data_IF_019449901702
#
_entry.id   IF_019449901702
#
_cell.length_a   1.000
_cell.length_b   1.000
_cell.length_c   1.000
_cell.angle_alpha   90.00
_cell.angle_beta   90.00
_cell.angle_gamma   90.00
#
_symmetry.space_group_name_H-M   'P 1'
#
loop_
_entity.id
_entity.type
_entity.pdbx_description
1 polymer ?
#
# COMPACT_ATOMS: atom_id res chain seq x y z
N UNK A 1 -19.67 -9.72 11.45
CA UNK A 1 -19.17 -10.86 11.84
C UNK A 1 -17.93 -10.78 12.49
N UNK A 2 -16.34 -10.46 12.40
CA UNK A 2 -15.05 -10.10 12.73
C UNK A 2 -15.58 -8.83 13.59
N UNK A 3 -16.23 -7.73 13.35
CA UNK A 3 -16.29 -6.51 14.00
C UNK A 3 -17.51 -6.82 15.03
N UNK A 4 -18.39 -7.86 14.84
CA UNK A 4 -19.16 -8.02 15.84
C UNK A 4 -18.47 -8.96 17.52
N UNK A 5 -17.75 -10.17 16.71
CA UNK A 5 -17.24 -10.73 17.30
C UNK A 5 -15.97 -10.24 18.68
N UNK A 6 -15.47 -9.42 17.98
CA UNK A 6 -14.46 -8.38 18.50
C UNK A 6 -14.57 -7.25 18.17
N UNK A 7 -14.64 -5.98 19.03
CA UNK A 7 -15.83 -4.43 18.99
C UNK A 7 -14.62 -3.64 19.04
N UNK A 8 -13.29 -4.38 20.20
CA UNK A 8 -11.86 -3.54 20.22
C UNK A 8 -10.67 -3.83 19.85
N UNK A 9 -11.34 -4.73 18.82
CA UNK A 9 -10.03 -4.97 18.31
C UNK A 9 -9.55 -4.09 16.56
N UNK A 10 -8.46 -3.54 16.25
CA UNK A 10 -8.51 -2.91 15.38
C UNK A 10 -8.18 -3.76 13.97
N UNK A 11 -9.05 -3.03 12.96
CA UNK A 11 -8.78 -4.18 12.04
C UNK A 11 -8.65 -3.09 10.44
N UNK A 12 -7.14 -3.42 10.52
CA UNK A 12 -7.16 -3.31 9.11
C UNK A 12 -6.67 -3.85 7.96
N UNK A 13 -6.83 -3.41 6.80
CA UNK A 13 -6.65 -3.73 5.87
C UNK A 13 -6.31 -3.61 4.25
N UNK A 14 -5.40 -4.70 3.83
CA UNK A 14 -4.51 -4.19 2.65
C UNK A 14 -5.53 -4.56 1.39
N UNK A 15 -6.55 -3.69 0.88
CA UNK A 15 -7.46 -3.71 -0.31
C UNK A 15 -6.50 -3.52 -1.60
N UNK A 16 -6.37 -4.27 -2.47
CA UNK A 16 -6.08 -4.05 -4.44
C UNK A 16 -7.30 -3.19 -4.58
N UNK A 17 -7.45 -2.08 -5.49
CA UNK A 17 -8.05 -1.02 -5.88
C UNK A 17 -8.20 -1.41 -7.79
N UNK A 18 -9.46 -1.75 -8.39
CA UNK A 18 -9.19 -2.25 -9.58
C UNK A 18 -9.14 -1.23 -10.38
N UNK A 19 -8.28 -1.28 -11.59
CA UNK A 19 -7.59 0.05 -12.86
C UNK A 19 -8.27 -0.53 -13.83
N UNK A 20 -8.72 0.16 -14.91
CA UNK A 20 -9.34 -0.02 -16.42
C UNK A 20 -7.96 -0.43 -17.19
N UNK A 21 -7.46 -0.37 -16.68
CA UNK A 21 -6.05 -0.49 -17.49
C UNK A 21 -5.70 -1.97 -17.87
N UNK A 22 -5.60 -2.89 -16.70
CA UNK A 22 -5.24 -4.30 -16.11
C UNK A 22 -6.41 -4.84 -15.86
N UNK A 23 -7.50 -5.01 -16.11
CA UNK A 23 -8.91 -5.46 -15.68
C UNK A 23 -9.44 -5.37 -16.82
N UNK A 24 -9.64 -6.65 -17.22
CA UNK A 24 -10.84 -7.07 -19.01
C UNK A 24 -12.07 -7.50 -18.19
N UNK A 25 -11.78 -7.15 -16.23
CA UNK A 25 -13.94 -7.28 -16.01
C UNK A 25 -15.15 -6.09 -16.39
N UNK A 26 -15.58 -6.23 -16.74
CA UNK A 26 -16.75 -5.16 -17.02
C UNK A 26 -17.37 -4.80 -15.80
N UNK A 27 -17.42 -5.71 -14.44
CA UNK A 27 -18.30 -5.97 -13.30
C UNK A 27 -17.77 -5.42 -11.92
N UNK A 28 -16.09 -5.16 -12.26
CA UNK A 28 -15.46 -4.80 -10.98
C UNK A 28 -15.92 -2.82 -10.88
N UNK A 29 -16.42 -2.18 -11.24
CA UNK A 29 -16.90 -0.87 -10.70
C UNK A 29 -17.94 -1.22 -9.86
N UNK A 30 -18.75 -2.40 -10.02
CA UNK A 30 -19.65 -2.95 -8.90
C UNK A 30 -19.20 -3.10 -7.85
N UNK A 31 -18.25 -4.06 -7.89
CA UNK A 31 -17.86 -5.25 -6.90
C UNK A 31 -17.11 -3.93 -6.01
N UNK A 32 -15.82 -3.03 -6.73
CA UNK A 32 -15.50 -1.78 -6.01
C UNK A 32 -16.25 -0.65 -5.23
N UNK A 33 -17.43 -0.40 -5.64
CA UNK A 33 -18.45 0.58 -5.02
C UNK A 33 -18.68 -0.42 -3.54
N UNK A 34 -19.64 -1.51 -4.12
CA UNK A 34 -20.01 -2.10 -3.35
C UNK A 34 -19.20 -2.39 -1.71
N UNK A 35 -17.91 -2.44 -1.85
CA UNK A 35 -17.09 -3.05 -1.43
C UNK A 35 -16.21 -1.93 -0.27
N UNK A 36 -16.44 -0.90 -1.55
CA UNK A 36 -15.41 0.25 -0.37
C UNK A 36 -16.99 0.86 0.28
N UNK A 37 -18.09 0.81 0.23
CA UNK A 37 -19.23 0.96 1.43
C UNK A 37 -18.97 0.48 2.39
N UNK A 38 -18.79 -1.30 2.26
CA UNK A 38 -18.86 -1.63 3.70
C UNK A 38 -17.52 -1.40 4.43
N UNK A 39 -16.58 -1.42 3.71
CA UNK A 39 -15.23 -1.35 4.43
C UNK A 39 -15.46 0.29 4.82
N UNK A 40 -15.54 1.28 4.86
CA UNK A 40 -15.65 2.67 5.63
C UNK A 40 -16.41 2.27 6.61
N UNK A 41 -17.33 1.32 6.93
CA UNK A 41 -18.26 1.57 7.87
C UNK A 41 -17.41 0.11 9.08
N UNK A 42 -16.79 -0.47 8.22
CA UNK A 42 -16.08 -1.86 8.81
C UNK A 42 -15.08 -1.69 9.46
N UNK A 43 -14.17 -1.00 8.53
CA UNK A 43 -12.65 -1.29 8.88
C UNK A 43 -12.30 0.46 9.47
N UNK A 44 -11.25 0.25 10.19
CA UNK A 44 -10.40 1.24 10.83
C UNK A 44 -9.05 1.66 10.07
N UNK A 45 -8.74 1.53 9.63
CA UNK A 45 -7.52 1.48 8.73
C UNK A 45 -7.92 0.43 6.78
N UNK A 46 -7.63 1.39 6.17
CA UNK A 46 -7.24 0.70 4.72
C UNK A 46 -6.35 1.07 4.00
N UNK A 47 -5.46 0.29 3.73
CA UNK A 47 -4.54 0.72 3.35
C UNK A 47 -4.80 -0.06 1.72
N UNK A 48 -4.73 1.10 0.51
CA UNK A 48 -5.12 1.41 -0.69
C UNK A 48 -3.86 0.86 -1.52
N UNK A 49 -3.85 0.08 -1.93
CA UNK A 49 -2.87 -0.70 -2.67
C UNK A 49 -4.07 -0.48 -4.68
N UNK A 50 -3.27 0.54 -5.34
CA UNK A 50 -3.77 0.76 -6.77
C UNK A 50 -3.07 0.21 -7.42
N UNK A 51 -3.55 -0.67 -8.16
CA UNK A 51 -2.84 -1.56 -9.27
C UNK A 51 -2.68 -0.39 -11.01
N UNK A 52 -2.78 0.66 -10.68
CA UNK A 52 -3.02 1.66 -11.79
C UNK A 52 -1.42 2.62 -11.59
N UNK A 53 -1.95 2.92 -10.46
CA UNK A 53 -0.75 4.51 -9.87
C UNK A 53 0.77 4.34 -10.25
N UNK A 54 0.90 3.20 -9.99
CA UNK A 54 2.53 2.74 -10.05
C UNK A 54 3.12 2.04 -10.43
N UNK A 55 2.45 0.58 -10.46
CA UNK A 55 3.76 -0.47 -10.40
C UNK A 55 3.65 -0.98 -12.06
N UNK A 56 3.09 -0.52 -13.23
CA UNK A 56 3.64 -0.72 -14.75
C UNK A 56 4.25 0.33 -15.14
N UNK A 57 3.89 1.59 -14.36
CA UNK A 57 4.98 2.71 -14.98
C UNK A 57 6.11 2.66 -14.06
N UNK A 58 5.83 2.05 -12.85
CA UNK A 58 7.35 2.26 -11.78
C UNK A 58 8.63 0.74 -12.58
N UNK A 59 7.20 0.08 -13.13
CA UNK A 59 8.08 -1.16 -13.79
C UNK A 59 8.50 -1.26 -15.09
N UNK A 60 7.87 0.14 -15.87
CA UNK A 60 8.34 0.32 -16.81
C UNK A 60 9.79 1.51 -17.18
N UNK A 61 9.54 2.78 -16.14
CA UNK A 61 10.22 3.92 -16.23
C UNK A 61 11.55 3.85 -15.05
N UNK A 62 11.06 2.90 -14.08
CA UNK A 62 11.98 2.50 -12.65
C UNK A 62 12.87 1.56 -13.11
N UNK A 63 12.00 0.72 -13.22
CA UNK A 63 13.09 -1.21 -13.29
C UNK A 63 12.94 -1.71 -15.07
N UNK A 64 13.06 -0.56 -15.85
CA UNK A 64 12.70 -1.22 -17.44
C UNK A 64 12.38 -2.33 -17.48
N UNK A 65 11.46 -3.16 -17.18
CA UNK A 65 10.86 -3.94 -17.02
C UNK A 65 9.96 -4.09 -18.62
N UNK A 66 10.02 -4.86 -19.80
CA UNK A 66 9.18 -3.95 -21.15
C UNK A 66 7.71 -5.15 -20.82
N UNK A 67 7.78 -6.15 -20.15
CA UNK A 67 6.15 -6.88 -19.68
C UNK A 67 5.90 -7.62 -18.19
N UNK A 68 5.87 -6.43 -17.11
CA UNK A 68 5.76 -6.51 -15.55
C UNK A 68 4.71 -7.79 -15.47
N UNK A 69 5.06 -9.34 -15.01
CA UNK A 69 4.60 -9.83 -14.82
C UNK A 69 3.65 -9.99 -13.36
N UNK A 70 2.68 -10.73 -12.81
CA UNK A 70 1.98 -10.61 -11.25
C UNK A 70 2.76 -11.08 -10.44
N UNK A 71 4.06 -11.66 -11.13
CA UNK A 71 5.16 -11.91 -9.60
C UNK A 71 6.05 -10.42 -9.41
N UNK A 72 6.37 -10.07 -10.32
CA UNK A 72 6.78 -8.18 -9.87
C UNK A 72 5.64 -7.53 -9.19
N UNK A 73 4.50 -8.15 -9.61
CA UNK A 73 3.35 -6.79 -8.63
C UNK A 73 3.48 -7.26 -7.15
N UNK A 74 3.77 -8.71 -7.39
CA UNK A 74 3.40 -9.39 -5.62
C UNK A 74 4.53 -9.26 -5.12
N UNK A 75 5.75 -8.87 -5.09
CA UNK A 75 6.89 -8.66 -4.90
C UNK A 75 6.78 -7.38 -4.54
N UNK A 76 6.53 -6.29 -4.98
CA UNK A 76 6.67 -4.90 -4.45
C UNK A 76 5.39 -4.59 -3.18
N UNK A 77 3.72 -5.51 -3.86
CA UNK A 77 3.00 -5.39 -2.63
C UNK A 77 3.77 -6.07 -1.49
N UNK A 78 4.46 -7.43 -1.50
CA UNK A 78 5.16 -7.61 -0.60
C UNK A 78 6.16 -6.59 0.50
N UNK A 79 6.46 -6.28 -0.25
CA UNK A 79 7.26 -4.79 0.36
C UNK A 79 6.94 -3.76 1.18
N UNK A 80 5.83 -3.67 0.50
CA UNK A 80 4.81 -2.60 1.01
C UNK A 80 4.00 -2.86 2.48
N UNK A 81 3.96 -4.26 2.42
CA UNK A 81 3.12 -4.59 3.61
C UNK A 81 4.50 -5.38 4.89
N UNK A 82 5.50 -5.71 4.04
CA UNK A 82 6.44 -5.73 5.30
C UNK A 82 6.96 -4.32 6.07
N UNK A 83 6.99 -3.01 5.10
CA UNK A 83 7.20 -1.73 5.51
C UNK A 83 6.64 -1.56 6.64
N UNK A 84 5.22 -1.42 6.20
CA UNK A 84 3.95 -1.36 7.08
C UNK A 84 3.89 -2.04 8.72
N UNK A 85 4.40 -3.28 8.89
CA UNK A 85 4.54 -3.82 9.28
C UNK A 85 5.93 -4.04 10.20
N UNK A 86 6.83 -3.25 9.68
CA UNK A 86 8.31 -3.19 10.33
C UNK A 86 8.37 -2.68 12.11
N UNK A 87 7.53 -1.79 12.18
CA UNK A 87 7.34 -1.49 13.36
C UNK A 87 6.67 -2.38 14.61
N UNK A 88 5.98 -3.06 13.78
CA UNK A 88 5.70 -4.48 15.05
C UNK A 88 6.37 -5.76 14.76
N UNK A 89 7.23 -5.65 14.03
CA UNK A 89 8.48 -7.33 14.26
C UNK A 89 9.47 -6.79 14.32
N UNK A 90 10.01 -5.74 14.61
CA UNK A 90 11.21 -5.03 14.96
C UNK A 90 11.26 -3.92 15.78
N UNK A 91 11.87 -4.05 16.82
CA UNK A 91 12.37 -3.36 18.10
C UNK A 91 12.97 -2.09 17.20
N UNK A 92 12.17 -0.66 17.36
CA UNK A 92 12.30 0.82 16.94
C UNK A 92 12.45 1.45 17.84
N UNK A 93 13.34 2.64 17.85
CA UNK A 93 13.70 3.76 18.47
C UNK A 93 11.96 4.78 18.27
N UNK A 94 11.10 4.52 17.63
CA UNK A 94 9.95 5.26 17.19
C UNK A 94 8.97 4.12 17.10
N UNK A 95 8.28 3.32 17.92
CA UNK A 95 7.19 2.31 18.23
C UNK A 95 6.04 3.15 18.10
N UNK A 96 5.82 2.90 16.40
CA UNK A 96 4.26 3.02 15.86
C UNK A 96 3.69 1.71 15.70
N UNK A 97 2.83 1.40 16.98
CA UNK A 97 1.49 0.66 17.18
C UNK A 97 0.53 1.01 16.08
N UNK A 98 -0.32 -0.11 15.75
CA UNK A 98 -1.26 0.32 14.84
C UNK A 98 -2.25 0.98 15.26
N UNK A 99 -2.49 1.25 16.49
CA UNK A 99 -3.30 2.19 17.36
C UNK A 99 -2.85 3.08 17.16
N UNK A 100 -1.42 3.56 17.62
CA UNK A 100 -1.34 5.47 17.31
C UNK A 100 -0.63 5.49 15.68
N UNK A 101 -0.40 4.93 14.35
CA UNK A 101 -0.69 4.81 13.44
C UNK A 101 -2.06 5.43 13.21
N UNK A 102 -3.28 4.78 12.84
CA UNK A 102 -4.86 5.22 13.30
C UNK A 102 -4.97 6.44 13.88
N UNK A 103 -4.38 6.93 14.84
CA UNK A 103 -4.77 7.87 15.65
C UNK A 103 -4.08 9.25 15.13
N UNK A 104 -3.35 9.06 14.73
CA UNK A 104 -2.24 9.94 14.09
C UNK A 104 -2.60 10.72 12.42
N UNK A 105 -2.88 9.17 11.94
CA UNK A 105 -3.02 9.33 10.22
C UNK A 105 -4.66 9.42 9.94
N UNK A 106 -5.66 9.51 10.75
CA UNK A 106 -7.30 8.72 10.55
C UNK A 106 -7.80 10.31 11.53
N UNK A 107 -7.46 11.43 11.08
CA UNK A 107 -8.39 12.87 11.48
C UNK A 107 -9.93 12.62 11.55
N UNK A 108 -10.38 12.02 10.75
CA UNK A 108 -11.86 11.11 10.69
C UNK A 108 -12.29 10.10 10.70
N UNK A 109 -13.40 9.33 11.28
CA UNK A 109 -13.88 7.99 11.27
C UNK A 109 -13.85 7.61 10.04
N UNK A 110 -14.37 8.69 9.00
CA UNK A 110 -14.61 7.84 7.41
C UNK A 110 -13.49 8.28 6.45
N UNK A 111 -12.27 8.65 6.62
CA UNK A 111 -11.01 9.38 6.35
C UNK A 111 -10.14 8.68 6.50
N UNK A 112 -10.30 6.88 6.34
CA UNK A 112 -8.88 5.75 6.92
C UNK A 112 -8.61 5.36 5.75
N UNK A 113 -8.60 5.46 4.34
CA UNK A 113 -8.29 5.05 3.14
C UNK A 113 -7.23 5.71 2.91
N UNK A 114 -5.77 4.73 3.36
CA UNK A 114 -4.39 5.33 3.00
C UNK A 114 -3.81 5.07 1.85
N UNK A 115 -3.08 5.97 1.02
CA UNK A 115 -1.99 5.71 0.09
C UNK A 115 -1.12 5.50 0.33
N UNK A 116 -0.76 3.91 -0.02
CA UNK A 116 0.66 3.30 0.30
C UNK A 116 2.00 3.77 -0.96
N UNK A 117 2.94 4.09 -0.17
CA UNK A 117 3.83 4.50 -1.15
C UNK A 117 5.09 3.82 -0.57
N UNK A 118 5.98 3.29 -1.96
CA UNK A 118 7.24 2.91 -1.18
C UNK A 118 8.67 2.89 -1.74
N UNK A 119 9.37 3.44 -1.15
CA UNK A 119 11.08 3.82 -1.61
C UNK A 119 11.97 2.96 -0.91
N UNK A 120 13.22 2.70 -1.45
CA UNK A 120 13.74 2.63 -2.61
C UNK A 120 13.40 1.89 -3.83
N UNK A 121 12.79 2.46 -4.93
CA UNK A 121 12.65 1.72 -5.86
C UNK A 121 14.14 1.67 -6.81
N UNK A 122 14.33 0.31 -7.41
CA UNK A 122 15.28 -0.06 -7.27
C UNK A 122 15.38 -1.30 -8.30
N UNK A 123 15.91 -1.15 -9.72
CA UNK A 123 15.84 -2.46 -10.38
C UNK A 123 17.22 -3.29 -9.86
N UNK A 124 17.13 -4.85 -9.89
CA UNK A 124 17.60 -6.05 -8.99
C UNK A 124 19.23 -5.67 -9.41
N UNK A 125 19.33 -4.74 -10.55
CA UNK A 125 20.77 -4.83 -11.44
C UNK A 125 21.16 -3.49 -10.93
N UNK A 126 20.44 -2.88 -10.00
CA UNK A 126 21.24 -1.34 -9.74
C UNK A 126 21.41 -0.77 -8.48
N UNK A 127 20.92 -1.78 -7.62
CA UNK A 127 20.50 -1.87 -6.11
C UNK A 127 22.19 -1.92 -5.31
N UNK A 128 22.91 -2.48 -6.14
CA UNK A 128 24.54 -2.35 -5.51
C UNK A 128 24.86 -1.27 -5.86
N UNK A 129 24.71 -0.72 -6.77
CA UNK A 129 25.09 0.67 -7.48
C UNK A 129 24.94 1.83 -7.12
N UNK A 130 23.62 2.19 -6.75
CA UNK A 130 23.20 3.37 -5.74
C UNK A 130 23.21 3.48 -4.45
N UNK A 131 24.02 4.07 -3.89
CA UNK A 131 24.05 4.48 -2.41
C UNK A 131 22.72 5.54 -1.99
N UNK A 132 21.87 5.02 -1.58
CA UNK A 132 20.68 5.98 -1.31
C UNK A 132 21.06 6.86 -0.05
N UNK A 133 20.90 7.79 -0.08
CA UNK A 133 21.06 8.73 1.18
C UNK A 133 19.63 8.62 1.71
N UNK A 134 19.17 9.43 2.72
CA UNK A 134 18.26 9.72 3.18
C UNK A 134 17.36 11.16 2.52
N UNK A 135 17.82 12.14 2.26
CA UNK A 135 17.13 13.07 1.62
C UNK A 135 16.60 12.50 0.13
N UNK A 136 17.45 11.37 -0.45
CA UNK A 136 16.91 10.96 -1.99
C UNK A 136 15.81 9.78 -1.88
N UNK A 137 15.58 9.39 -0.66
CA UNK A 137 14.43 8.37 0.14
C UNK A 137 13.46 9.40 -0.03
N UNK A 138 13.71 10.61 0.70
CA UNK A 138 12.38 11.14 1.30
C UNK A 138 11.64 11.70 -0.32
N UNK A 139 12.80 12.22 -1.30
CA UNK A 139 12.62 12.99 -2.74
C UNK A 139 11.89 12.30 -3.39
N UNK A 140 11.84 11.03 -3.35
CA UNK A 140 11.63 9.88 -4.11
C UNK A 140 10.07 9.34 -3.72
N UNK A 141 9.56 9.96 -2.34
CA UNK A 141 8.28 9.29 -1.91
C UNK A 141 7.34 10.49 -2.15
N UNK A 142 8.32 11.75 -2.74
CA UNK A 142 7.05 12.59 -2.60
C UNK A 142 7.03 12.62 -4.26
N UNK A 143 7.63 12.15 -5.05
CA UNK A 143 7.72 11.98 -6.66
C UNK A 143 6.02 11.67 -7.18
N UNK A 144 5.59 12.07 -7.82
CA UNK A 144 4.12 12.26 -8.60
C UNK A 144 3.72 11.28 -9.38
#
# INVERSE_FOLDING_TARGET
KIREEFPDRMMATFSVVPSPKVSDTVVEPYNATLSIHQLVENSDETFCIDNEVALYDICHRTLKLNNPSYGDLNHLVSAVMSGVTTCLRFPGQLNSDLRKLAVNMVPFPRLHFFMVGFAPLTSRGSSNFRAVTVPELTQQMYDP
#
